data_IF_732466472248
#
_entry.id   IF_732466472248
#
_cell.length_a   1.000
_cell.length_b   1.000
_cell.length_c   1.000
_cell.angle_alpha   90.00
_cell.angle_beta   90.00
_cell.angle_gamma   90.00
#
_symmetry.space_group_name_H-M   'P 1'
#
loop_
_entity.id
_entity.type
_entity.pdbx_description
1 polymer ?
#
# COMPACT_ATOMS: atom_id res chain seq x y z
N UNK A 1 7.62 -8.42 -9.80
CA UNK A 1 6.69 -9.65 -10.00
C UNK A 1 5.55 -9.58 -11.61
N UNK A 2 5.54 -9.85 -12.23
CA UNK A 2 4.93 -9.79 -13.18
C UNK A 2 3.82 -10.28 -13.43
N UNK A 3 2.90 -9.55 -13.32
CA UNK A 3 1.36 -10.01 -13.93
C UNK A 3 1.06 -9.86 -15.32
N UNK A 4 0.20 -10.70 -16.06
CA UNK A 4 -0.23 -11.15 -16.92
C UNK A 4 -0.82 -10.17 -17.04
N UNK A 5 -1.59 -9.61 -18.59
CA UNK A 5 -2.65 -8.71 -18.97
C UNK A 5 -3.79 -9.04 -18.83
N UNK A 6 -3.94 -10.43 -18.63
CA UNK A 6 -5.28 -11.57 -18.39
C UNK A 6 -5.45 -10.85 -17.21
N UNK A 7 -4.75 -11.31 -16.16
CA UNK A 7 -5.01 -10.93 -14.38
C UNK A 7 -5.18 -10.06 -14.05
N UNK A 8 -4.44 -8.81 -14.61
CA UNK A 8 -5.16 -7.33 -14.73
C UNK A 8 -6.32 -7.06 -14.86
N UNK A 9 -6.43 -7.51 -16.36
CA UNK A 9 -7.88 -7.45 -16.77
C UNK A 9 -9.41 -7.89 -15.98
N UNK A 10 -8.83 -8.52 -15.18
CA UNK A 10 -9.75 -9.55 -14.78
C UNK A 10 -9.53 -9.37 -13.13
N UNK A 11 -8.43 -8.59 -12.71
CA UNK A 11 -8.48 -8.57 -11.63
C UNK A 11 -8.09 -9.99 -10.40
N UNK A 12 -7.61 -11.00 -10.89
CA UNK A 12 -6.86 -12.18 -10.94
C UNK A 12 -6.27 -12.78 -11.39
N UNK A 13 -5.45 -13.05 -9.76
CA UNK A 13 -4.07 -13.76 -9.93
C UNK A 13 -4.63 -15.33 -10.45
N UNK A 14 -3.92 -16.02 -11.21
CA UNK A 14 -3.43 -17.14 -11.37
C UNK A 14 -3.27 -18.03 -10.53
N UNK A 15 -3.55 -19.01 -9.93
CA UNK A 15 -2.83 -19.66 -8.45
C UNK A 15 -1.53 -19.69 -8.74
N UNK A 16 -1.18 -20.04 -9.61
CA UNK A 16 0.78 -20.35 -9.81
C UNK A 16 0.66 -18.79 -9.05
N UNK A 17 0.70 -17.64 -9.62
CA UNK A 17 0.92 -16.60 -9.38
C UNK A 17 0.38 -16.07 -7.49
N UNK A 18 -0.69 -15.82 -7.23
CA UNK A 18 -1.27 -16.45 -5.91
C UNK A 18 -0.22 -17.02 -4.77
N UNK A 19 0.30 -18.37 -5.14
CA UNK A 19 1.34 -19.15 -4.68
C UNK A 19 2.43 -18.39 -4.48
N UNK A 20 2.88 -17.61 -5.35
CA UNK A 20 4.26 -16.92 -5.76
C UNK A 20 4.12 -15.88 -4.66
N UNK A 21 3.30 -15.52 -4.80
CA UNK A 21 3.16 -14.33 -4.03
C UNK A 21 3.11 -14.28 -2.57
N UNK A 22 1.64 -15.63 -2.43
CA UNK A 22 2.45 -15.47 -0.84
C UNK A 22 3.54 -16.17 -0.35
N UNK A 23 4.30 -17.09 -0.95
CA UNK A 23 5.35 -17.28 -0.41
C UNK A 23 6.43 -16.42 -0.55
N UNK A 24 6.54 -15.41 -1.66
CA UNK A 24 7.43 -14.01 -1.02
C UNK A 24 7.10 -14.01 -0.19
N UNK A 25 5.83 -13.10 0.33
CA UNK A 25 5.67 -12.49 1.81
C UNK A 25 5.51 -13.29 2.41
N UNK A 26 5.36 -14.58 2.53
CA UNK A 26 6.46 -15.53 3.85
C UNK A 26 7.50 -15.31 4.41
N UNK A 27 8.62 -15.69 2.93
CA UNK A 27 9.88 -15.89 2.93
C UNK A 27 10.60 -14.33 3.31
N UNK A 28 10.22 -13.73 2.54
CA UNK A 28 10.96 -12.02 2.50
C UNK A 28 10.17 -11.15 3.12
N UNK A 29 8.78 -11.16 3.72
CA UNK A 29 7.95 -10.12 4.34
C UNK A 29 7.85 -8.86 3.07
N UNK A 30 7.87 -9.19 1.80
CA UNK A 30 6.84 -8.21 0.81
C UNK A 30 6.73 -8.74 -0.63
N UNK A 31 6.25 -8.08 -1.10
CA UNK A 31 5.75 -8.97 -2.91
C UNK A 31 5.34 -7.30 -3.42
N UNK A 32 6.54 -7.05 -4.87
CA UNK A 32 6.19 -6.21 -5.50
C UNK A 32 5.31 -6.56 -6.76
N UNK A 33 4.71 -5.22 -7.23
CA UNK A 33 3.58 -5.66 -8.57
C UNK A 33 4.19 -4.74 -9.52
N UNK A 34 4.74 -5.45 -10.30
CA UNK A 34 5.13 -4.29 -12.00
C UNK A 34 3.98 -3.67 -12.54
N UNK A 35 3.70 -2.14 -12.79
CA UNK A 35 2.95 -1.84 -13.92
C UNK A 35 1.49 -2.44 -13.26
N UNK A 36 1.04 -2.67 -11.76
CA UNK A 36 0.23 -2.95 -11.63
C UNK A 36 -1.22 -1.79 -11.81
N UNK A 37 -0.81 -0.89 -11.94
CA UNK A 37 -1.66 0.68 -12.32
C UNK A 37 -1.27 1.10 -13.26
N UNK A 38 -2.51 1.73 -14.24
CA UNK A 38 -2.13 2.46 -15.43
C UNK A 38 -1.28 3.65 -14.66
N UNK A 39 -0.42 4.11 -15.88
CA UNK A 39 0.54 5.49 -15.65
C UNK A 39 -0.54 6.22 -15.55
N UNK A 40 -1.21 6.53 -16.86
CA UNK A 40 -2.29 7.85 -16.24
C UNK A 40 -3.06 8.09 -15.09
N UNK A 41 -3.74 6.59 -14.51
CA UNK A 41 -4.10 6.24 -13.06
C UNK A 41 -3.34 7.28 -12.07
N UNK A 42 -1.96 6.75 -12.08
CA UNK A 42 -0.89 7.25 -11.20
C UNK A 42 -0.44 9.12 -10.91
N UNK A 43 -0.52 9.39 -12.45
CA UNK A 43 -0.58 10.64 -12.87
C UNK A 43 -1.67 11.68 -11.96
N UNK A 44 -2.98 10.95 -12.22
CA UNK A 44 -4.66 11.62 -11.96
C UNK A 44 -4.18 11.71 -10.33
N UNK A 45 -4.09 10.60 -9.58
CA UNK A 45 -3.33 10.01 -8.36
C UNK A 45 -2.26 11.46 -7.85
N UNK A 46 -1.10 11.42 -8.76
CA UNK A 46 -0.50 12.53 -8.09
C UNK A 46 -0.62 13.49 -7.76
N UNK A 47 -1.61 14.04 -9.23
CA UNK A 47 -1.82 15.70 -9.17
C UNK A 47 -2.77 15.57 -8.53
N UNK A 48 -3.84 15.18 -7.41
CA UNK A 48 -5.04 15.12 -6.55
C UNK A 48 -3.82 15.41 -5.07
N UNK A 49 -2.71 14.28 -5.13
CA UNK A 49 -1.76 14.68 -3.82
C UNK A 49 -1.02 16.06 -3.51
N UNK A 50 -0.48 16.44 -5.12
CA UNK A 50 -0.33 18.13 -5.26
C UNK A 50 -1.19 18.89 -4.66
N UNK A 51 -2.32 19.01 -5.29
CA UNK A 51 -3.37 19.82 -5.03
C UNK A 51 -3.95 19.52 -3.59
N UNK A 52 -3.40 18.10 -2.48
CA UNK A 52 -3.57 18.07 -1.46
C UNK A 52 -2.86 19.03 -0.45
N UNK A 53 -1.63 19.01 -0.75
CA UNK A 53 -0.77 19.40 0.06
C UNK A 53 -0.66 21.14 -0.52
N UNK A 54 -0.57 21.47 -1.25
CA UNK A 54 -1.37 22.81 -1.30
C UNK A 54 -2.62 23.61 -0.68
N UNK A 55 -3.26 23.03 0.41
CA UNK A 55 -4.59 23.31 1.41
C UNK A 55 -3.72 23.55 2.50
N UNK A 56 -4.24 24.37 3.20
CA UNK A 56 -3.93 25.28 4.79
C UNK A 56 -3.82 23.96 5.39
N UNK A 57 -2.70 23.61 5.99
CA UNK A 57 -2.36 22.55 7.37
C UNK A 57 -3.25 22.37 8.49
N UNK A 58 -4.34 21.19 8.42
CA UNK A 58 -5.53 20.60 9.59
C UNK A 58 -6.86 19.77 8.74
N UNK A 59 -7.68 20.54 9.35
CA UNK A 59 -8.84 19.68 9.01
C UNK A 59 -9.13 19.55 7.35
N UNK A 60 -8.85 20.63 7.13
CA UNK A 60 -9.27 20.43 5.00
C UNK A 60 -8.62 19.83 4.48
N UNK A 61 -7.03 19.76 4.75
CA UNK A 61 -6.44 18.72 4.50
C UNK A 61 -6.40 17.40 4.78
N UNK A 62 -6.65 17.23 5.76
CA UNK A 62 -7.01 16.10 6.47
C UNK A 62 -8.01 15.44 5.77
N UNK A 63 -8.87 15.99 6.03
CA UNK A 63 -10.42 15.27 5.29
C UNK A 63 -10.44 15.50 3.60
N UNK A 64 -9.58 15.74 3.44
CA UNK A 64 -9.27 15.78 1.42
C UNK A 64 -9.09 14.43 0.88
N UNK A 65 -8.55 13.62 2.01
CA UNK A 65 -8.14 11.98 1.38
C UNK A 65 -9.08 11.12 1.57
N UNK A 66 -9.82 11.30 2.49
CA UNK A 66 -11.45 10.95 2.53
C UNK A 66 -12.77 11.28 1.25
N UNK A 67 -11.73 11.54 0.03
CA UNK A 67 -13.03 11.82 -1.18
C UNK A 67 -12.37 11.30 -2.04
N UNK A 68 -12.14 11.66 -3.51
CA UNK A 68 -12.24 11.46 -5.26
C UNK A 68 -11.39 10.27 -5.31
N UNK A 69 -10.38 10.68 -5.38
CA UNK A 69 -9.52 9.58 -6.07
C UNK A 69 -8.67 8.48 -5.13
N UNK A 70 -8.64 9.04 -4.03
CA UNK A 70 -8.21 8.28 -2.78
C UNK A 70 -9.27 7.29 -1.73
N UNK A 71 -10.36 7.96 -2.41
CA UNK A 71 -11.10 6.62 -2.75
C UNK A 71 -11.78 6.03 -3.88
N UNK A 72 -10.71 5.93 -4.86
CA UNK A 72 -11.13 4.58 -6.16
C UNK A 72 -10.94 3.35 -5.78
N UNK A 73 -11.18 2.69 -6.13
CA UNK A 73 -11.49 1.48 -5.82
C UNK A 73 -10.30 0.63 -6.36
N UNK A 74 -10.08 1.08 -7.25
CA UNK A 74 -8.64 0.31 -7.63
C UNK A 74 -7.32 0.66 -6.63
N UNK A 75 -7.59 2.03 -5.92
CA UNK A 75 -6.56 2.01 -4.29
C UNK A 75 -7.47 1.14 -3.08
N UNK A 76 -8.68 1.40 -2.90
CA UNK A 76 -9.19 0.73 -1.64
C UNK A 76 -9.67 -0.29 -1.69
N UNK A 77 -9.84 -0.97 -2.64
CA UNK A 77 -10.15 -2.32 -2.67
C UNK A 77 -9.59 -3.19 -3.91
N UNK A 78 -8.47 -2.99 -4.29
CA UNK A 78 -7.31 -3.49 -5.34
C UNK A 78 -7.52 -4.70 -5.54
N UNK A 79 -8.20 -5.48 -6.27
CA UNK A 79 -8.73 -7.04 -6.40
C UNK A 79 -7.11 -8.20 -5.64
N UNK A 80 -5.92 -7.26 -6.92
CA UNK A 80 -4.79 -8.10 -6.74
C UNK A 80 -4.31 -8.20 -5.42
N UNK A 81 -4.57 -7.20 -4.64
CA UNK A 81 -3.27 -6.89 -3.32
C UNK A 81 -4.85 -7.91 -2.27
N UNK A 82 -6.37 -7.75 -2.59
CA UNK A 82 -6.89 -8.32 -1.86
C UNK A 82 -6.68 -9.70 -1.39
N UNK A 83 -6.70 -10.49 -3.18
CA UNK A 83 -6.42 -11.95 -3.15
C UNK A 83 -5.25 -12.39 -1.72
N UNK A 84 -3.98 -11.82 -1.82
CA UNK A 84 -2.87 -11.75 -1.08
C UNK A 84 -3.23 -11.95 0.61
N UNK A 85 -4.20 -10.52 0.53
CA UNK A 85 -4.51 -10.08 1.73
C UNK A 85 -5.44 -11.38 2.30
N UNK A 86 -6.05 -11.79 1.56
CA UNK A 86 -7.42 -12.55 1.95
C UNK A 86 -6.29 -14.24 1.87
N UNK A 87 -5.19 -14.72 1.45
CA UNK A 87 -4.90 -15.70 1.31
C UNK A 87 -3.87 -15.69 2.99
N UNK A 88 -3.16 -14.88 3.08
CA UNK A 88 -2.24 -14.57 4.05
C UNK A 88 -2.79 -14.49 5.52
N UNK A 89 -4.03 -13.67 5.60
CA UNK A 89 -4.60 -13.44 6.81
C UNK A 89 -5.78 -13.39 7.04
N UNK A 90 -6.47 -14.38 5.89
CA UNK A 90 -7.91 -14.96 5.99
C UNK A 90 -9.36 -13.84 5.41
N UNK A 91 -10.17 -14.04 5.49
CA UNK A 91 -11.21 -13.44 5.04
C UNK A 91 -11.65 -11.64 5.81
N UNK A 92 -11.31 -11.81 7.26
CA UNK A 92 -11.98 -11.18 8.02
C UNK A 92 -10.93 -10.16 8.66
N UNK A 93 -10.60 -8.96 7.76
CA UNK A 93 -10.02 -8.05 8.06
C UNK A 93 -10.47 -7.14 7.65
N UNK A 94 -9.99 -5.50 8.27
CA UNK A 94 -10.78 -4.12 8.09
C UNK A 94 -8.99 -3.69 8.09
N UNK A 95 -9.56 -2.43 6.93
CA UNK A 95 -8.41 -1.18 7.05
C UNK A 95 -9.23 -0.15 8.07
N UNK A 96 -8.38 1.04 7.86
CA UNK A 96 -8.86 2.33 8.50
C UNK A 96 -8.63 3.10 7.60
N UNK A 97 -9.99 3.74 6.92
CA UNK A 97 -9.53 5.35 6.14
C UNK A 97 -9.54 6.45 6.91
N UNK A 98 -8.96 7.70 6.53
CA UNK A 98 -8.14 7.30 4.73
C UNK A 98 -6.55 6.56 5.31
N UNK A 99 -5.80 6.34 4.01
CA UNK A 99 -5.00 5.24 4.21
C UNK A 99 -3.54 6.63 4.16
N UNK A 100 -3.04 6.36 5.38
CA UNK A 100 -2.01 6.99 5.99
C UNK A 100 -0.42 7.60 4.23
N UNK A 101 -0.49 8.29 3.84
CA UNK A 101 0.20 9.15 2.95
C UNK A 101 1.68 9.79 3.00
N UNK A 102 2.64 9.34 2.65
CA UNK A 102 3.87 9.45 3.34
C UNK A 102 4.67 10.05 1.91
N UNK A 103 5.14 11.57 1.98
CA UNK A 103 6.03 12.10 1.10
C UNK A 103 7.50 12.54 1.53
N UNK A 104 8.32 12.25 0.81
CA UNK A 104 9.73 12.19 0.47
C UNK A 104 10.25 13.54 0.03
N UNK A 105 9.14 14.44 -0.35
CA UNK A 105 9.65 15.92 -1.17
C UNK A 105 10.55 16.63 -0.02
N UNK A 106 11.70 17.54 -1.20
CA UNK A 106 12.23 18.25 -0.69
C UNK A 106 11.83 19.38 -0.26
N UNK A 107 10.66 19.92 -0.30
CA UNK A 107 10.20 20.92 -0.06
C UNK A 107 9.04 20.42 1.13
N UNK A 108 8.55 19.61 1.05
CA UNK A 108 8.05 18.89 2.84
C UNK A 108 8.75 19.24 4.01
N UNK A 109 7.97 19.93 4.85
CA UNK A 109 8.35 20.32 6.13
C UNK A 109 8.75 19.01 6.69
N UNK A 110 9.18 17.54 6.44
CA UNK A 110 9.67 16.60 7.37
C UNK A 110 10.87 16.37 5.84
N UNK A 111 11.38 17.17 5.66
CA UNK A 111 12.74 16.94 4.61
C UNK A 111 13.54 16.79 5.12
N UNK A 112 14.27 17.28 6.59
CA UNK A 112 15.20 17.38 7.38
C UNK A 112 15.04 16.02 7.97
N UNK A 113 14.25 15.31 8.78
CA UNK A 113 13.53 14.34 9.00
C UNK A 113 13.52 12.92 8.42
N UNK A 114 13.00 13.47 6.90
CA UNK A 114 12.93 12.52 5.50
C UNK A 114 14.73 11.99 4.87
N UNK A 115 15.36 12.66 5.01
CA UNK A 115 16.60 12.41 4.70
C UNK A 115 17.27 11.04 5.48
N UNK A 116 16.95 10.92 6.85
CA UNK A 116 17.20 9.37 7.58
C UNK A 116 15.95 9.04 8.38
N UNK A 117 15.78 8.45 7.48
CA UNK A 117 14.68 6.91 8.76
C UNK A 117 15.51 5.99 9.63
N UNK A 118 15.31 5.87 10.72
CA UNK A 118 16.22 4.71 11.17
C UNK A 118 15.87 3.62 10.64
N UNK A 119 16.21 2.31 10.64
CA UNK A 119 15.68 0.93 10.28
C UNK A 119 14.43 0.94 11.63
N UNK A 120 13.40 0.47 10.97
CA UNK A 120 12.43 0.23 11.44
C UNK A 120 11.23 -0.50 11.11
N UNK A 121 10.25 -1.02 11.96
CA UNK A 121 8.85 -1.84 11.80
C UNK A 121 7.56 -0.87 11.86
N UNK A 122 6.52 -0.70 11.11
CA UNK A 122 5.74 0.35 10.98
C UNK A 122 4.76 -0.76 11.85
N UNK A 123 5.04 -1.95 11.99
CA UNK A 123 4.58 -2.27 13.63
C UNK A 123 5.11 -3.20 14.59
N UNK A 124 4.85 -3.58 15.82
CA UNK A 124 5.50 -4.38 16.48
C UNK A 124 5.15 -5.86 16.65
N UNK A 125 5.82 -6.55 17.47
CA UNK A 125 5.28 -8.12 17.12
C UNK A 125 4.25 -8.02 18.30
N UNK A 126 3.34 -8.65 18.05
CA UNK A 126 2.05 -8.65 19.15
C UNK A 126 2.81 -9.42 20.72
N UNK A 127 3.80 -10.71 20.49
CA UNK A 127 4.24 -10.92 21.53
C UNK A 127 6.10 -10.74 21.79
N UNK A 128 6.34 -9.55 22.13
CA UNK A 128 7.84 -8.90 21.74
C UNK A 128 8.74 -10.03 22.76
N UNK A 129 8.54 -10.24 23.73
CA UNK A 129 9.28 -11.36 24.91
C UNK A 129 9.16 -12.90 24.42
N UNK A 130 8.49 -13.47 23.37
CA UNK A 130 8.87 -14.31 22.83
C UNK A 130 9.48 -14.47 21.61
N UNK A 131 10.58 -14.93 21.41
CA UNK A 131 11.62 -15.45 20.49
C UNK A 131 11.07 -16.56 19.71
N UNK A 132 10.35 -16.89 18.78
CA UNK A 132 10.06 -17.83 17.66
C UNK A 132 11.53 -18.75 17.62
N UNK A 133 12.08 -19.52 18.29
CA UNK A 133 13.13 -20.48 18.16
C UNK A 133 12.61 -21.32 16.86
N UNK A 134 13.52 -21.26 16.29
CA UNK A 134 13.53 -21.90 14.65
C UNK A 134 13.78 -23.63 15.40
N UNK A 135 12.00 -24.07 14.96
CA UNK A 135 11.96 -25.32 15.02
C UNK A 135 11.80 -26.33 14.12
#
# INVERSE_FOLDING_TARGET
MKITAIEKEQGKLSEKNLDLACQKLSEIGYVIFENLLPLEFVEKVRKEFENNESLPEGEIQRNHFFRGLFLDSHIIDNPIALQIIEAMLGTEFFSFLPYGCNTTRRESRYWNDAEKQWIHRDSGHLFPSFVLGLG
#
